data_IF_187694763299
#
_entry.id   IF_187694763299
#
_cell.length_a   1.000
_cell.length_b   1.000
_cell.length_c   1.000
_cell.angle_alpha   90.00
_cell.angle_beta   90.00
_cell.angle_gamma   90.00
#
_symmetry.space_group_name_H-M   'P 1'
#
loop_
_entity.id
_entity.type
_entity.pdbx_description
1 polymer ?
#
# COMPACT_ATOMS: atom_id res chain seq x y z
N UNK A 1 -45.10 -32.55 8.12
CA UNK A 1 -43.89 -33.40 7.70
C UNK A 1 -42.77 -31.83 6.56
N UNK A 2 -43.92 -31.66 5.74
CA UNK A 2 -43.23 -30.40 4.64
C UNK A 2 -42.91 -28.86 5.00
N UNK A 3 -43.39 -28.76 6.29
CA UNK A 3 -43.46 -27.33 6.97
C UNK A 3 -42.14 -27.45 7.34
N UNK A 4 -41.10 -28.65 8.14
CA UNK A 4 -40.02 -28.68 8.98
C UNK A 4 -38.93 -28.72 7.96
N UNK A 5 -39.43 -29.27 6.51
CA UNK A 5 -38.19 -29.26 5.49
C UNK A 5 -38.10 -27.86 5.06
N UNK A 6 -39.01 -27.02 4.35
CA UNK A 6 -38.68 -25.53 4.39
C UNK A 6 -38.50 -24.47 5.38
N UNK A 7 -38.39 -25.17 6.52
CA UNK A 7 -38.17 -23.90 7.53
C UNK A 7 -36.37 -24.22 7.60
N UNK A 8 -35.91 -25.51 7.45
CA UNK A 8 -34.41 -25.69 7.47
C UNK A 8 -33.66 -25.55 6.11
N UNK A 9 -34.00 -25.36 5.19
CA UNK A 9 -33.50 -24.92 3.99
C UNK A 9 -33.74 -23.42 3.68
N UNK A 10 -34.75 -22.67 4.44
CA UNK A 10 -34.59 -21.34 4.76
C UNK A 10 -33.58 -20.66 5.44
N UNK A 11 -33.80 -21.17 6.84
CA UNK A 11 -32.70 -21.06 7.64
C UNK A 11 -31.23 -21.25 7.27
N UNK A 12 -30.90 -22.46 6.86
CA UNK A 12 -29.93 -23.05 5.97
C UNK A 12 -28.90 -21.82 5.08
N UNK A 13 -30.20 -20.94 4.09
CA UNK A 13 -30.05 -20.28 2.93
C UNK A 13 -29.58 -18.85 3.71
N UNK A 14 -30.37 -18.54 4.54
CA UNK A 14 -30.15 -17.29 5.93
C UNK A 14 -28.96 -17.36 6.05
N UNK A 15 -28.62 -18.21 6.71
CA UNK A 15 -26.70 -18.58 7.29
C UNK A 15 -26.09 -18.64 6.29
N UNK A 16 -26.48 -19.22 4.88
CA UNK A 16 -25.23 -18.92 3.57
C UNK A 16 -25.36 -17.62 3.55
N UNK A 17 -26.34 -16.66 3.32
CA UNK A 17 -26.56 -15.37 3.14
C UNK A 17 -25.64 -14.38 4.11
N UNK A 18 -25.68 -14.68 5.38
CA UNK A 18 -24.74 -14.14 6.16
C UNK A 18 -23.84 -14.39 6.90
N UNK A 19 -22.67 -15.86 5.90
CA UNK A 19 -21.73 -16.17 5.59
C UNK A 19 -21.24 -15.28 4.01
N UNK A 20 -21.98 -15.20 3.19
CA UNK A 20 -21.62 -13.53 2.18
C UNK A 20 -21.43 -12.23 2.52
N UNK A 21 -21.15 -12.53 3.83
CA UNK A 21 -20.82 -10.96 4.61
C UNK A 21 -20.26 -10.20 3.64
N UNK A 22 -20.71 -8.87 2.69
CA UNK A 22 -19.60 -8.37 2.22
C UNK A 22 -18.41 -7.47 2.65
N UNK A 23 -17.31 -8.17 2.49
CA UNK A 23 -15.72 -7.54 3.21
C UNK A 23 -16.52 -5.68 3.18
N UNK A 24 -16.85 -5.25 4.30
CA UNK A 24 -17.00 -3.89 4.27
C UNK A 24 -15.73 -3.34 4.24
N UNK A 25 -15.70 -2.84 2.79
CA UNK A 25 -14.91 -2.28 2.13
C UNK A 25 -15.84 -0.90 2.60
N UNK A 26 -14.68 -0.31 3.14
CA UNK A 26 -14.61 1.07 3.86
C UNK A 26 -14.63 2.01 2.46
N UNK A 27 -15.48 3.38 2.21
CA UNK A 27 -15.26 4.06 1.43
C UNK A 27 -14.19 4.34 0.82
N UNK A 28 -13.67 4.51 0.02
CA UNK A 28 -12.25 4.84 -1.04
C UNK A 28 -11.61 6.05 -0.94
N UNK A 29 -10.65 6.84 0.47
CA UNK A 29 -11.04 8.35 0.04
C UNK A 29 -10.23 8.59 -1.52
N UNK A 30 -10.78 9.91 -1.56
CA UNK A 30 -10.48 9.88 -2.90
C UNK A 30 -8.89 10.55 -3.02
N UNK A 31 -8.06 11.20 -2.45
CA UNK A 31 -6.84 11.32 -2.00
C UNK A 31 -6.01 10.60 -2.25
N UNK A 32 -5.27 10.31 -3.23
CA UNK A 32 -4.16 9.03 -3.63
C UNK A 32 -2.91 9.34 -2.62
N UNK A 33 -2.57 10.71 -2.34
CA UNK A 33 -1.32 10.59 -1.66
C UNK A 33 -1.35 9.91 0.02
N UNK A 34 -2.52 10.25 0.52
CA UNK A 34 -3.01 9.82 1.56
C UNK A 34 -2.86 8.66 1.81
N UNK A 35 -3.37 8.09 0.24
CA UNK A 35 -3.37 6.47 0.58
C UNK A 35 -1.97 5.84 0.63
N UNK A 36 -1.26 6.88 -0.29
CA UNK A 36 0.35 5.67 -0.73
C UNK A 36 0.92 5.71 0.74
N UNK A 37 0.64 7.27 1.92
CA UNK A 37 0.72 7.26 3.14
C UNK A 37 0.70 5.85 3.98
N UNK A 38 -0.79 5.75 3.88
CA UNK A 38 -1.08 4.67 4.74
C UNK A 38 -0.42 3.62 4.18
N UNK A 39 -0.36 3.16 2.95
CA UNK A 39 0.43 2.27 2.36
C UNK A 39 2.01 1.63 2.89
N UNK A 40 2.52 2.56 2.52
CA UNK A 40 3.85 3.05 3.01
C UNK A 40 4.01 2.75 4.85
N UNK A 41 3.28 3.47 5.67
CA UNK A 41 3.34 3.18 7.31
C UNK A 41 2.51 1.83 7.75
N UNK A 42 1.94 1.57 6.62
CA UNK A 42 1.32 -0.20 6.86
C UNK A 42 2.61 -1.79 6.82
N UNK A 43 3.10 -1.21 5.33
CA UNK A 43 4.34 -1.96 4.89
C UNK A 43 5.30 -1.38 6.14
N UNK A 44 5.95 -0.28 6.43
CA UNK A 44 6.60 -0.25 7.90
C UNK A 44 6.52 -0.66 8.57
N UNK A 45 5.31 -0.94 9.37
CA UNK A 45 4.61 -1.77 10.44
C UNK A 45 5.12 -3.26 10.38
N UNK A 46 4.72 -4.08 8.89
CA UNK A 46 4.50 -5.41 8.42
C UNK A 46 5.97 -5.89 8.21
N UNK A 47 6.92 -5.15 7.63
CA UNK A 47 8.40 -5.20 8.10
C UNK A 47 9.13 -5.95 9.10
N UNK A 48 8.74 -5.13 10.05
CA UNK A 48 8.84 -5.58 11.78
C UNK A 48 8.86 -6.38 12.13
N UNK A 49 10.09 -7.37 12.25
CA UNK A 49 10.10 -9.58 12.93
C UNK A 49 9.02 -9.11 13.95
N UNK A 50 9.07 -8.49 14.71
CA UNK A 50 8.56 -8.17 16.37
C UNK A 50 6.57 -8.55 15.79
N UNK A 51 6.13 -8.15 14.78
CA UNK A 51 5.07 -8.42 14.64
C UNK A 51 4.82 -10.11 14.16
N UNK A 52 5.40 -10.62 13.61
CA UNK A 52 4.78 -12.10 13.34
C UNK A 52 6.31 -13.10 13.69
N UNK A 53 7.92 -12.76 13.04
CA UNK A 53 8.49 -13.82 13.16
C UNK A 53 9.29 -14.06 14.92
N UNK A 54 9.26 -13.30 15.46
CA UNK A 54 10.14 -13.21 16.77
C UNK A 54 9.28 -13.96 17.98
N UNK A 55 8.06 -13.61 17.44
CA UNK A 55 6.66 -14.17 18.69
C UNK A 55 6.62 -16.17 17.93
N UNK A 56 6.95 -16.10 16.85
CA UNK A 56 7.13 -17.37 16.02
C UNK A 56 7.86 -18.46 16.75
N UNK A 57 9.56 -17.27 16.61
CA UNK A 57 10.93 -18.12 16.81
C UNK A 57 10.61 -18.62 18.41
N UNK A 58 10.03 -17.72 19.16
CA UNK A 58 10.21 -17.87 20.52
C UNK A 58 9.03 -18.80 20.41
N UNK A 59 7.76 -19.04 20.30
CA UNK A 59 6.71 -19.54 20.51
C UNK A 59 7.32 -21.13 20.21
N UNK A 60 7.91 -21.08 19.17
CA UNK A 60 7.90 -22.52 19.04
C UNK A 60 9.26 -23.34 19.48
N UNK A 61 10.40 -22.23 20.16
CA UNK A 61 11.99 -22.88 20.76
C UNK A 61 12.73 -22.57 19.79
N UNK A 62 12.38 -22.09 18.71
CA UNK A 62 13.33 -21.93 17.50
C UNK A 62 14.54 -20.66 18.23
N UNK A 63 14.59 -20.48 19.36
CA UNK A 63 15.36 -19.02 19.71
C UNK A 63 16.78 -19.50 20.72
N UNK A 64 17.40 -20.57 20.16
CA UNK A 64 18.86 -21.33 20.15
C UNK A 64 19.68 -20.93 18.95
N UNK A 65 21.00 -20.67 19.43
CA UNK A 65 21.61 -19.58 18.50
C UNK A 65 22.28 -20.74 17.22
N UNK A 66 22.06 -21.77 17.42
CA UNK A 66 21.91 -22.72 15.66
C UNK A 66 20.98 -22.51 15.11
N UNK A 67 19.45 -22.27 15.66
CA UNK A 67 18.51 -22.58 15.18
C UNK A 67 18.31 -21.39 14.14
N UNK A 68 18.64 -20.41 14.55
CA UNK A 68 18.10 -18.69 13.89
C UNK A 68 18.68 -18.94 12.54
N UNK A 69 20.03 -19.23 12.34
CA UNK A 69 20.46 -19.40 11.11
C UNK A 69 19.45 -20.08 9.71
N UNK A 70 19.16 -21.10 10.26
CA UNK A 70 17.64 -22.14 9.64
C UNK A 70 16.55 -21.13 9.47
N UNK A 71 16.02 -20.24 9.96
CA UNK A 71 15.21 -19.14 9.80
C UNK A 71 15.22 -18.79 8.74
N UNK A 72 16.38 -18.88 7.66
CA UNK A 72 16.93 -17.59 6.10
C UNK A 72 15.43 -18.29 5.56
N UNK A 73 15.19 -16.80 4.92
CA UNK A 73 13.92 -16.93 3.41
C UNK A 73 14.35 -18.31 2.86
N UNK A 74 13.52 -18.88 2.12
CA UNK A 74 13.35 -20.04 0.95
C UNK A 74 13.28 -18.98 -0.34
N UNK A 75 14.45 -19.35 -1.51
CA UNK A 75 14.31 -18.90 -2.72
C UNK A 75 13.10 -18.72 -3.07
N UNK A 76 12.62 -17.57 -3.83
CA UNK A 76 11.03 -17.88 -4.85
C UNK A 76 9.87 -17.80 -4.35
N UNK A 77 9.60 -18.07 -3.16
CA UNK A 77 8.56 -17.62 -2.33
C UNK A 77 7.49 -16.57 -2.28
N UNK A 78 8.71 -15.10 -2.35
CA UNK A 78 8.31 -14.31 -2.31
C UNK A 78 9.10 -13.07 -3.26
N UNK A 79 8.66 -12.24 -3.62
CA UNK A 79 9.69 -11.74 -5.03
C UNK A 79 10.33 -11.02 -4.48
N UNK A 80 11.84 -10.74 -5.62
CA UNK A 80 12.89 -9.39 -4.50
C UNK A 80 11.74 -8.11 -5.29
N UNK A 81 13.15 -7.22 -4.39
CA UNK A 81 13.12 -5.80 -4.30
C UNK A 81 13.25 -5.44 -6.06
N UNK A 82 13.94 -6.10 -6.77
CA UNK A 82 14.29 -5.70 -7.87
C UNK A 82 13.22 -6.70 -9.05
N UNK A 83 12.54 -7.39 -8.50
CA UNK A 83 11.31 -8.08 -9.42
C UNK A 83 10.26 -6.80 -9.26
N UNK A 84 9.67 -6.57 -8.06
CA UNK A 84 8.95 -5.47 -7.54
C UNK A 84 8.76 -4.30 -8.37
N UNK A 85 10.13 -3.68 -8.48
CA UNK A 85 10.51 -2.57 -9.09
C UNK A 85 10.41 -2.77 -10.50
N UNK A 86 10.64 -3.63 -11.20
CA UNK A 86 10.26 -4.12 -12.96
C UNK A 86 8.60 -4.02 -13.06
N UNK A 87 8.10 -4.26 -12.04
CA UNK A 87 6.31 -3.71 -12.24
C UNK A 87 5.93 -2.78 -12.68
N UNK A 88 4.91 -2.76 -13.36
CA UNK A 88 3.67 -1.32 -13.25
C UNK A 88 3.18 -1.07 -11.94
N UNK A 89 2.84 0.04 -11.67
CA UNK A 89 2.19 0.73 -10.40
C UNK A 89 0.83 -0.65 -10.40
N UNK A 90 0.12 -0.63 -11.41
CA UNK A 90 -1.22 -1.88 -11.31
C UNK A 90 -0.78 -3.24 -11.32
N UNK A 91 0.68 -3.83 -11.71
CA UNK A 91 1.13 -5.24 -11.97
C UNK A 91 1.81 -5.39 -10.52
N UNK A 92 2.33 -4.54 -9.83
CA UNK A 92 2.72 -4.37 -8.47
C UNK A 92 1.61 -4.06 -7.53
N UNK A 93 0.68 -3.52 -7.64
CA UNK A 93 -0.69 -3.67 -6.17
C UNK A 93 -1.06 -5.24 -6.93
N UNK A 94 -1.10 -5.66 -7.47
CA UNK A 94 -1.95 -6.55 -8.39
C UNK A 94 -1.13 -8.35 -7.55
N UNK A 95 0.36 -8.15 -7.88
CA UNK A 95 1.33 -9.04 -6.95
C UNK A 95 1.25 -9.06 -5.28
N UNK A 96 1.08 -7.84 -5.18
CA UNK A 96 1.49 -7.60 -3.87
C UNK A 96 -0.12 -7.81 -2.50
N UNK A 97 -1.17 -7.81 -3.68
CA UNK A 97 -2.74 -8.35 -3.44
C UNK A 97 -2.64 -9.98 -3.18
N UNK A 98 -2.08 -10.61 -3.96
CA UNK A 98 -2.33 -11.53 -4.59
C UNK A 98 -1.08 -12.26 -3.38
N UNK A 99 0.23 -12.28 -3.04
CA UNK A 99 1.01 -12.45 -1.87
C UNK A 99 0.47 -12.25 -0.58
N UNK A 100 -0.16 -10.93 -0.06
CA UNK A 100 -0.75 -11.08 0.96
C UNK A 100 -2.25 -11.88 1.12
N UNK A 101 -2.74 -12.44 0.09
CA UNK A 101 -3.41 -13.53 -0.07
C UNK A 101 -3.22 -14.73 0.41
N UNK A 102 -1.93 -15.19 -0.01
CA UNK A 102 -1.55 -16.56 0.34
C UNK A 102 -0.42 -16.22 1.67
N UNK A 103 -0.77 -15.29 1.95
CA UNK A 103 -0.10 -14.69 3.68
C UNK A 103 -1.26 -15.09 4.71
N UNK A 104 -2.48 -14.72 3.76
CA UNK A 104 -3.70 -15.10 4.88
C UNK A 104 -3.74 -16.19 4.72
N UNK A 105 -4.01 -17.03 3.69
CA UNK A 105 -3.84 -18.18 4.17
C UNK A 105 -3.11 -19.25 4.62
N UNK A 106 -2.07 -18.69 4.51
CA UNK A 106 -0.82 -19.73 5.66
C UNK A 106 -0.75 -19.38 6.80
N UNK A 107 -1.08 -17.89 7.44
CA UNK A 107 -1.37 -17.74 8.67
C UNK A 107 -3.00 -18.41 9.64
N UNK A 108 -3.68 -18.92 8.45
CA UNK A 108 -4.61 -20.06 9.12
C UNK A 108 -3.55 -21.35 9.97
N UNK A 109 -2.50 -21.64 9.31
CA UNK A 109 -1.72 -23.04 9.78
C UNK A 109 -1.10 -22.90 11.01
N UNK A 110 -1.18 -21.29 11.49
CA UNK A 110 -0.05 -21.15 12.98
C UNK A 110 -0.68 -20.66 13.77
N UNK A 111 -2.05 -21.34 13.41
CA UNK A 111 -3.44 -20.51 14.56
C UNK A 111 -2.82 -21.90 15.94
N UNK A 112 -1.95 -22.58 16.04
CA UNK A 112 -1.65 -23.01 17.60
C UNK A 112 0.07 -22.83 17.50
N UNK A 113 0.57 -22.28 16.94
CA UNK A 113 2.08 -21.57 16.86
C UNK A 113 2.03 -20.41 17.17
N UNK A 114 1.37 -19.26 16.95
CA UNK A 114 0.87 -18.55 17.84
C UNK A 114 0.38 -17.82 18.45
N UNK A 115 0.70 -16.87 19.42
CA UNK A 115 -0.73 -16.58 20.63
C UNK A 115 -1.94 -16.00 19.48
N UNK A 116 -2.83 -16.16 19.84
CA UNK A 116 -4.49 -15.99 19.12
C UNK A 116 -4.33 -13.91 18.76
N UNK A 117 -4.08 -13.35 19.85
CA UNK A 117 -3.97 -11.84 19.72
C UNK A 117 -2.89 -11.32 18.75
N UNK A 118 -1.55 -12.02 18.55
CA UNK A 118 -0.44 -11.41 17.59
C UNK A 118 -0.99 -12.09 15.99
N UNK A 119 -2.11 -13.29 16.30
CA UNK A 119 -1.96 -13.92 14.79
C UNK A 119 -3.17 -12.94 14.49
N UNK A 120 -4.24 -12.38 15.42
CA UNK A 120 -5.57 -11.17 14.75
C UNK A 120 -5.07 -10.45 13.98
N UNK A 121 -3.84 -9.63 14.89
CA UNK A 121 -3.66 -8.48 14.85
C UNK A 121 -2.97 -8.41 13.59
N UNK A 122 -2.31 -9.22 13.24
CA UNK A 122 -1.31 -9.58 11.35
C UNK A 122 -2.58 -9.89 10.37
N UNK A 123 -3.61 -10.35 10.78
CA UNK A 123 -5.00 -10.72 9.90
C UNK A 123 -5.59 -9.42 9.64
N UNK A 124 -5.71 -8.49 10.49
CA UNK A 124 -6.53 -7.16 10.24
C UNK A 124 -5.56 -6.13 10.04
N UNK A 125 -4.61 -6.50 10.10
CA UNK A 125 -3.30 -5.30 9.05
C UNK A 125 -3.38 -5.94 8.12
N UNK A 126 -2.95 -6.96 7.41
CA UNK A 126 -3.24 -7.60 6.10
C UNK A 126 -4.36 -6.66 5.24
N UNK A 127 -5.46 -7.36 5.96
CA UNK A 127 -6.49 -7.07 5.15
C UNK A 127 -6.90 -5.46 5.52
N UNK A 128 -6.44 -4.62 6.22
CA UNK A 128 -6.33 -3.00 5.84
C UNK A 128 -5.12 -2.75 4.84
N UNK A 129 -4.06 -3.37 4.45
CA UNK A 129 -3.28 -3.33 3.30
C UNK A 129 -4.30 -3.65 2.18
N UNK A 130 -5.01 -4.95 2.37
CA UNK A 130 -5.59 -5.21 0.64
C UNK A 130 -6.43 -4.29 0.32
N UNK A 131 -7.15 -4.09 1.20
CA UNK A 131 -8.63 -2.61 1.48
C UNK A 131 -7.94 -1.19 0.43
N UNK A 132 -6.50 -1.06 0.93
CA UNK A 132 -5.96 0.10 0.64
C UNK A 132 -5.20 0.07 -0.79
N UNK A 133 -4.51 -1.24 -0.77
CA UNK A 133 -4.91 -1.73 -2.23
C UNK A 133 -5.52 -1.49 -3.43
N UNK A 134 -6.74 -2.37 -3.16
CA UNK A 134 -8.09 -1.90 -3.88
C UNK A 134 -8.19 -0.12 -3.58
N UNK A 135 -8.29 0.22 -3.05
CA UNK A 135 -8.76 1.77 -3.62
C UNK A 135 -7.51 2.50 -4.41
N UNK A 136 -6.27 2.00 -4.22
CA UNK A 136 -5.30 2.74 -4.97
C UNK A 136 -5.74 2.34 -6.39
N UNK A 137 -5.98 1.17 -6.64
CA UNK A 137 -5.70 0.16 -7.61
C UNK A 137 -7.51 1.07 -8.48
N UNK A 138 -8.15 1.43 -7.77
CA UNK A 138 -9.58 2.23 -8.12
C UNK A 138 -9.08 3.22 -8.92
N UNK A 139 -7.96 4.27 -8.05
CA UNK A 139 -7.75 5.48 -8.15
C UNK A 139 -6.23 5.50 -9.71
N UNK A 140 -6.18 4.21 -10.26
CA UNK A 140 -5.05 4.22 -10.40
C UNK A 140 -5.96 3.78 -11.97
N UNK A 141 -7.44 3.45 -12.46
CA UNK A 141 -8.11 2.81 -13.36
C UNK A 141 -8.58 4.26 -13.99
N UNK A 142 -8.62 5.33 -13.44
CA UNK A 142 -9.27 6.66 -13.55
C UNK A 142 -7.91 7.38 -14.94
N UNK A 143 -6.57 6.68 -14.63
CA UNK A 143 -5.25 7.35 -15.54
C UNK A 143 -5.33 6.02 -16.36
N UNK A 144 -5.66 6.54 -17.36
CA UNK A 144 -4.98 5.94 -18.90
C UNK A 144 -3.72 5.67 -19.28
N UNK A 145 -3.61 3.95 -18.28
CA UNK A 145 -2.09 3.27 -17.99
C UNK A 145 -2.58 2.69 -18.85
N UNK A 146 -2.59 2.22 -20.18
CA UNK A 146 -2.69 1.02 -21.01
C UNK A 146 -2.14 -0.44 -20.34
N UNK A 147 -2.86 -1.24 -20.31
CA UNK A 147 -2.80 -2.48 -19.39
C UNK A 147 -1.57 -3.24 -20.82
N UNK A 148 -0.32 -3.69 -20.70
CA UNK A 148 0.77 -4.69 -20.95
C UNK A 148 0.33 -5.71 -19.92
N UNK A 149 0.43 -6.74 -21.30
CA UNK A 149 -0.18 -8.36 -20.48
C UNK A 149 0.78 -8.71 -19.53
N UNK A 150 1.28 -8.91 -18.31
CA UNK A 150 2.38 -9.53 -17.62
C UNK A 150 1.95 -10.68 -18.13
N UNK A 151 3.14 -11.41 -18.38
CA UNK A 151 3.19 -12.50 -18.43
C UNK A 151 2.95 -14.02 -17.41
N UNK A 152 1.74 -14.64 -17.23
CA UNK A 152 1.13 -15.28 -16.43
C UNK A 152 2.17 -17.07 -16.29
N UNK A 153 2.99 -16.45 -14.84
CA UNK A 153 3.89 -16.73 -14.47
C UNK A 153 3.42 -17.88 -14.54
N UNK A 154 3.30 -19.36 -14.93
CA UNK A 154 3.03 -20.58 -15.18
C UNK A 154 3.69 -21.14 -13.87
N UNK A 155 2.43 -21.24 -12.86
CA UNK A 155 2.31 -21.87 -11.67
C UNK A 155 2.66 -23.41 -11.76
N UNK A 156 4.00 -23.63 -11.80
CA UNK A 156 4.83 -24.86 -11.56
C UNK A 156 4.24 -25.68 -10.52
N UNK A 157 3.49 -26.80 -10.54
CA UNK A 157 2.68 -27.51 -9.71
C UNK A 157 3.98 -27.71 -8.21
N UNK A 158 3.81 -28.05 -7.25
CA UNK A 158 4.87 -28.38 -6.33
C UNK A 158 4.76 -29.66 -6.67
N UNK A 159 5.90 -29.88 -6.57
CA UNK A 159 6.26 -31.44 -6.37
C UNK A 159 5.80 -32.08 -5.31
N UNK A 160 5.38 -33.42 -5.19
CA UNK A 160 4.86 -33.66 -3.65
C UNK A 160 6.28 -33.65 -3.23
N UNK A 161 5.40 -32.52 -1.80
CA UNK A 161 6.79 -32.57 -1.07
C UNK A 161 6.54 -34.06 -0.09
N UNK A 162 7.39 -34.64 0.48
CA UNK A 162 7.24 -35.45 1.47
C UNK A 162 6.94 -35.20 2.87
N UNK A 163 6.42 -35.97 3.31
CA UNK A 163 5.84 -35.04 4.62
C UNK A 163 6.58 -34.45 5.52
N UNK A 164 6.82 -33.54 5.90
CA UNK A 164 7.66 -32.82 6.54
C UNK A 164 7.39 -33.07 7.90
N UNK A 165 8.60 -33.40 8.90
CA UNK A 165 8.59 -33.90 10.44
C UNK A 165 7.79 -32.97 10.91
N UNK A 166 7.66 -32.98 12.55
CA UNK A 166 6.76 -31.29 13.00
C UNK A 166 8.23 -30.70 13.26
N UNK A 167 9.17 -30.95 13.33
CA UNK A 167 10.53 -30.13 13.45
C UNK A 167 10.73 -29.01 12.19
N UNK A 168 10.68 -30.00 10.93
CA UNK A 168 10.63 -29.41 9.74
C UNK A 168 9.77 -28.09 9.48
N UNK A 169 8.57 -28.33 9.44
CA UNK A 169 7.17 -27.39 9.48
C UNK A 169 7.46 -26.19 10.17
N UNK A 170 8.10 -26.30 11.43
CA UNK A 170 8.75 -25.44 12.66
C UNK A 170 9.54 -24.26 11.42
N UNK A 171 10.68 -24.96 11.23
CA UNK A 171 11.80 -24.23 10.41
C UNK A 171 11.14 -23.95 8.68
N UNK A 172 10.22 -24.31 8.43
CA UNK A 172 9.37 -23.82 7.30
C UNK A 172 8.60 -22.67 7.25
N UNK A 173 7.90 -22.51 8.91
CA UNK A 173 6.67 -21.61 9.09
C UNK A 173 7.61 -20.49 9.10
N UNK A 174 8.91 -20.41 10.30
CA UNK A 174 9.89 -19.12 10.53
C UNK A 174 10.50 -18.72 8.93
N UNK A 175 10.93 -20.02 8.12
CA UNK A 175 11.33 -19.27 6.79
C UNK A 175 10.76 -18.60 6.01
N UNK A 176 9.64 -19.07 6.10
CA UNK A 176 7.79 -18.39 5.23
C UNK A 176 7.77 -16.76 5.92
N UNK A 177 7.84 -16.41 7.50
CA UNK A 177 7.69 -15.44 8.27
C UNK A 177 8.51 -14.41 7.41
N UNK A 178 10.01 -15.50 7.45
CA UNK A 178 11.48 -14.18 7.35
C UNK A 178 11.05 -13.97 5.94
N UNK A 179 10.76 -14.28 5.07
CA UNK A 179 10.90 -14.10 3.56
C UNK A 179 9.22 -13.05 3.95
N UNK A 180 8.03 -12.93 4.13
CA UNK A 180 6.92 -12.34 4.31
C UNK A 180 7.62 -10.75 4.88
N UNK A 181 8.27 -10.73 5.68
CA UNK A 181 8.60 -9.67 6.50
C UNK A 181 10.01 -8.75 5.39
N UNK A 182 10.80 -9.43 5.10
CA UNK A 182 11.80 -9.36 3.58
C UNK A 182 10.73 -8.65 2.77
N UNK A 183 9.42 -9.41 2.98
CA UNK A 183 8.72 -8.97 1.19
C UNK A 183 7.95 -7.37 1.73
N UNK A 184 7.60 -7.39 2.84
CA UNK A 184 6.96 -5.90 3.30
C UNK A 184 8.19 -5.26 3.07
N UNK A 185 9.19 -5.32 3.65
CA UNK A 185 9.86 -4.10 3.50
C UNK A 185 10.47 -3.68 2.26
N UNK A 186 10.39 -4.71 1.22
CA UNK A 186 10.66 -4.08 -0.14
C UNK A 186 9.46 -3.72 -0.53
N UNK A 187 8.24 -3.94 -0.39
CA UNK A 187 7.27 -3.28 -0.74
C UNK A 187 6.78 -1.57 -0.46
N UNK A 188 8.07 -1.42 0.81
CA UNK A 188 7.91 -0.23 1.69
C UNK A 188 8.78 0.86 0.68
N UNK A 189 9.94 0.15 -0.09
CA UNK A 189 10.81 0.81 -0.88
C UNK A 189 10.21 1.28 -1.87
N UNK A 190 9.12 0.44 -2.75
CA UNK A 190 8.40 0.49 -3.62
C UNK A 190 7.51 1.49 -3.38
N UNK A 191 6.75 1.68 -2.83
CA UNK A 191 6.27 3.16 -2.24
C UNK A 191 6.94 4.12 -1.82
N UNK A 192 8.03 4.19 -1.19
CA UNK A 192 8.72 5.55 -1.22
C UNK A 192 8.84 5.95 -2.78
N UNK A 193 9.67 5.27 -3.35
CA UNK A 193 9.99 5.76 -4.85
C UNK A 193 8.59 6.28 -5.56
N UNK A 194 7.85 6.05 -5.35
CA UNK A 194 6.18 6.36 -5.72
C UNK A 194 6.36 7.91 -5.62
N UNK A 195 6.63 8.22 -4.25
CA UNK A 195 6.57 9.44 -3.78
C UNK A 195 7.42 10.34 -4.22
N UNK A 196 8.48 10.31 -4.13
CA UNK A 196 9.79 10.80 -5.32
C UNK A 196 9.61 11.07 -6.68
N UNK A 197 8.56 10.52 -7.05
CA UNK A 197 8.25 10.78 -8.81
C UNK A 197 7.32 11.77 -8.39
N UNK A 198 7.25 13.22 -8.62
CA UNK A 198 6.00 13.77 -8.34
C UNK A 198 6.05 14.15 -10.02
N UNK A 199 4.66 13.99 -10.41
CA UNK A 199 4.32 14.71 -11.52
C UNK A 199 5.04 15.83 -12.60
N UNK A 200 5.92 15.42 -13.06
CA UNK A 200 7.09 16.30 -14.09
C UNK A 200 6.20 16.98 -15.02
N UNK A 201 5.00 16.36 -15.32
CA UNK A 201 3.79 17.33 -16.09
C UNK A 201 3.47 18.90 -15.15
N UNK A 202 3.27 18.60 -13.87
CA UNK A 202 2.66 19.57 -12.91
C UNK A 202 3.27 21.04 -12.80
N UNK A 203 5.04 21.35 -12.87
CA UNK A 203 5.98 22.01 -12.98
C UNK A 203 5.86 23.65 -13.75
N UNK A 204 5.14 23.04 -14.95
CA UNK A 204 4.78 24.34 -15.84
C UNK A 204 3.61 24.61 -15.36
N UNK A 205 3.19 26.25 -14.80
CA UNK A 205 2.59 26.94 -14.66
C UNK A 205 1.68 27.81 -13.62
N UNK A 206 2.80 28.14 -12.91
CA UNK A 206 2.81 29.50 -11.79
C UNK A 206 2.37 30.64 -13.07
N UNK A 207 1.14 31.24 -12.95
CA UNK A 207 1.09 32.35 -13.73
C UNK A 207 1.84 33.59 -13.27
N UNK A 208 2.28 34.19 -13.37
CA UNK A 208 3.03 35.14 -13.15
C UNK A 208 1.91 36.34 -12.87
N UNK A 209 1.77 36.78 -11.55
CA UNK A 209 0.88 37.81 -11.32
C UNK A 209 1.81 39.03 -11.61
N UNK A 210 2.02 39.43 -12.73
CA UNK A 210 2.61 40.84 -12.83
C UNK A 210 0.96 41.66 -12.92
N UNK A 211 1.63 42.63 -11.67
CA UNK A 211 0.90 43.71 -11.62
C UNK A 211 -0.29 44.45 -12.69
N UNK A 212 -0.81 44.58 -11.90
CA UNK A 212 -1.95 45.81 -12.32
C UNK A 212 -2.57 46.27 -11.02
N UNK A 213 -1.84 47.34 -10.67
CA UNK A 213 -1.98 48.53 -9.42
C UNK A 213 -2.44 49.92 -10.26
N UNK A 214 -4.15 49.84 -10.64
CA UNK A 214 -4.38 51.03 -10.90
C UNK A 214 -3.64 52.73 -9.96
N UNK A 215 -3.08 53.08 -10.94
CA UNK A 215 -3.07 54.17 -10.42
C UNK A 215 -3.91 55.59 -10.53
N UNK A 216 -4.54 55.92 -9.91
CA UNK A 216 -5.99 57.11 -10.56
C UNK A 216 -4.60 58.04 -10.80
N UNK A 217 -4.51 58.65 -11.27
CA UNK A 217 -4.06 60.38 -11.52
C UNK A 217 -4.80 61.01 -12.89
N UNK A 218 -5.50 61.47 -13.11
CA UNK A 218 -5.92 63.18 -14.18
C UNK A 218 -5.02 64.00 -13.65
N UNK A 219 -3.98 64.10 -14.21
CA UNK A 219 -4.23 65.87 -15.25
C UNK A 219 -3.60 66.53 -16.23
N UNK A 220 -3.67 67.10 -17.16
CA UNK A 220 -3.10 67.00 -18.33
C UNK A 220 -1.88 68.30 -18.40
N UNK A 221 -0.61 67.87 -19.63
CA UNK A 221 0.57 68.87 -19.94
C UNK A 221 -0.51 69.88 -20.36
N UNK A 222 0.05 71.32 -19.46
CA UNK A 222 -0.30 72.81 -20.30
C UNK A 222 0.93 73.08 -21.15
N UNK A 223 0.88 73.47 -21.95
CA UNK A 223 1.90 74.25 -22.36
C UNK A 223 1.91 76.00 -21.95
N UNK A 224 3.10 76.19 -21.04
CA UNK A 224 3.45 77.37 -20.97
C UNK A 224 4.46 78.27 -21.89
N UNK A 225 3.96 79.11 -23.01
CA UNK A 225 5.09 79.61 -23.10
C UNK A 225 5.07 81.13 -22.57
N UNK A 226 6.23 81.43 -22.17
CA UNK A 226 6.23 83.09 -21.67
C UNK A 226 5.48 84.02 -20.70
N UNK A 227 6.43 84.69 -19.53
CA UNK A 227 6.58 85.90 -19.87
C UNK A 227 7.13 86.51 -17.91
N UNK A 228 8.44 86.99 -18.56
CA UNK A 228 8.74 87.39 -17.27
C UNK A 228 8.42 88.93 -17.01
N UNK A 229 7.97 89.94 -16.17
CA UNK A 229 8.73 91.08 -15.56
C UNK A 229 8.91 91.14 -14.03
N UNK A 230 9.48 91.59 -13.31
CA UNK A 230 10.88 92.62 -13.19
C UNK A 230 10.23 93.16 -11.55
N UNK A 231 11.37 93.18 -11.12
CA UNK A 231 11.29 94.67 -9.95
C UNK A 231 10.42 94.79 -8.83
N UNK A 232 10.72 94.94 -7.63
CA UNK A 232 11.70 95.69 -6.92
C UNK A 232 12.02 95.41 -5.55
N UNK A 233 13.24 95.22 -5.02
CA UNK A 233 13.89 95.58 -3.65
C UNK A 233 14.02 96.69 -3.25
N UNK A 234 13.18 96.89 -1.71
CA UNK A 234 13.06 98.42 -1.55
C UNK A 234 14.61 99.67 -1.25
N UNK A 235 14.38 100.85 -2.01
CA UNK A 235 14.50 102.13 -1.27
C UNK A 235 13.11 103.64 -1.37
#
# INVERSE_FOLDING_TARGET
MWAQLMRRTLLSLILRLLFLSPVVMGNCSGDGQQLLNQLQNQAKIMQDPSVLLDPYISTQGLNVSKLGAHCLERPGVFPSKHDLQGLSRRGFLQTLNTKLGHVLHRLTEFQQDLQVQTLLRAKMNIIGIRNNIHCMTLQLQGSSDVVEPTPAELEISPLPTLASNAFQRKLQGCQFLHGFHRFMHSAGQVFHKWRETPSRRSRRHSPRRALKKEAHRVQPSMRGKRLMPREQLPR
#
